data_IF_717655813606
#
_entry.id   IF_717655813606
#
_cell.length_a   1.000
_cell.length_b   1.000
_cell.length_c   1.000
_cell.angle_alpha   90.00
_cell.angle_beta   90.00
_cell.angle_gamma   90.00
#
_symmetry.space_group_name_H-M   'P 1'
#
loop_
_entity.id
_entity.type
_entity.pdbx_description
1 polymer ?
#
# COMPACT_ATOMS: atom_id res chain seq x y z
N UNK A 1 -14.82 -0.50 -10.45
CA UNK A 1 -13.19 -1.21 -10.25
C UNK A 1 -13.11 -2.17 -9.63
N UNK A 2 -13.83 -2.15 -8.31
CA UNK A 2 -13.67 -3.22 -7.38
C UNK A 2 -14.34 -4.42 -7.81
N UNK A 3 -15.70 -4.25 -8.64
CA UNK A 3 -16.79 -5.49 -9.34
C UNK A 3 -15.56 -6.29 -10.80
N UNK A 4 -14.67 -5.57 -11.31
CA UNK A 4 -13.79 -5.52 -12.20
C UNK A 4 -12.50 -6.64 -11.68
N UNK A 5 -12.03 -6.04 -10.42
CA UNK A 5 -11.36 -7.18 -10.15
C UNK A 5 -11.46 -8.17 -9.86
N UNK A 6 -12.78 -8.46 -8.81
CA UNK A 6 -13.18 -9.25 -8.09
C UNK A 6 -13.16 -10.67 -9.67
N UNK A 7 -14.06 -9.88 -10.72
CA UNK A 7 -14.35 -10.16 -11.98
C UNK A 7 -12.83 -11.35 -12.83
N UNK A 8 -12.18 -10.39 -12.51
CA UNK A 8 -10.83 -10.52 -12.93
C UNK A 8 -10.45 -11.42 -12.15
N UNK A 9 -10.64 -11.89 -11.11
CA UNK A 9 -9.83 -12.81 -10.01
C UNK A 9 -8.67 -12.18 -8.82
N UNK A 10 -8.50 -11.01 -9.17
CA UNK A 10 -7.35 -10.21 -8.64
C UNK A 10 -7.52 -9.86 -7.45
N UNK A 11 -8.72 -10.01 -6.74
CA UNK A 11 -8.99 -10.82 -5.14
C UNK A 11 -8.37 -11.60 -5.04
N UNK A 12 -8.39 -12.95 -5.22
CA UNK A 12 -8.11 -14.08 -4.47
C UNK A 12 -6.65 -14.01 -5.43
N UNK A 13 -6.34 -13.85 -5.88
CA UNK A 13 -4.47 -13.81 -5.90
C UNK A 13 -3.71 -12.67 -4.98
N UNK A 14 -4.59 -11.46 -4.51
CA UNK A 14 -3.90 -10.77 -3.32
C UNK A 14 -4.57 -11.34 -1.86
N UNK A 15 -5.55 -12.28 -1.40
CA UNK A 15 -5.98 -12.50 -0.58
C UNK A 15 -4.61 -14.08 -0.75
N UNK A 16 -4.47 -14.99 -1.82
CA UNK A 16 -3.61 -15.81 -1.54
C UNK A 16 -1.86 -15.38 -1.17
N UNK A 17 -2.05 -14.10 -1.35
CA UNK A 17 -0.24 -13.72 -1.32
C UNK A 17 -0.71 -13.02 -0.05
N UNK A 18 -1.63 -13.02 0.76
CA UNK A 18 -2.22 -12.52 2.36
C UNK A 18 -2.17 -10.98 2.48
N UNK A 19 -2.62 -10.33 1.66
CA UNK A 19 -3.60 -8.94 1.09
C UNK A 19 -4.67 -9.27 1.46
N UNK A 20 -5.26 -7.98 2.41
CA UNK A 20 -6.84 -8.40 2.22
C UNK A 20 -7.42 -6.95 1.58
N UNK A 21 -8.47 -7.07 0.54
CA UNK A 21 -9.29 -6.47 -0.50
C UNK A 21 -10.18 -5.55 0.18
N UNK A 22 -9.51 -4.64 0.74
CA UNK A 22 -10.72 -3.30 1.18
C UNK A 22 -11.77 -3.05 0.58
N UNK A 23 -13.16 -2.45 0.85
CA UNK A 23 -13.57 -1.29 0.45
C UNK A 23 -13.32 0.03 -0.25
N UNK A 24 -13.22 -0.09 -1.14
CA UNK A 24 -12.99 1.32 -2.57
C UNK A 24 -13.37 2.52 -1.38
N UNK A 25 -11.67 2.89 -1.33
CA UNK A 25 -11.97 4.27 -0.43
C UNK A 25 -10.36 4.44 -0.09
N UNK A 26 -10.05 6.23 1.01
CA UNK A 26 -9.10 6.80 1.26
C UNK A 26 -8.23 5.92 2.22
N UNK A 27 -8.43 5.08 2.84
CA UNK A 27 -8.03 4.48 3.80
C UNK A 27 -7.07 5.09 4.79
N UNK A 28 -5.97 4.90 4.75
CA UNK A 28 -4.68 5.61 5.79
C UNK A 28 -4.58 7.03 4.99
N UNK A 29 -5.00 7.50 3.88
CA UNK A 29 -4.62 8.51 3.00
C UNK A 29 -4.82 9.78 3.78
N UNK A 30 -5.43 10.10 5.31
CA UNK A 30 -5.77 11.20 6.05
C UNK A 30 -4.87 10.53 7.42
N UNK A 31 -4.94 9.74 8.05
CA UNK A 31 -4.61 9.05 9.32
C UNK A 31 -5.57 9.23 10.30
N UNK A 32 -6.78 9.55 10.02
CA UNK A 32 -7.83 9.79 10.73
C UNK A 32 -8.60 8.86 11.30
N UNK A 33 -8.56 7.59 10.68
CA UNK A 33 -9.65 6.31 10.39
C UNK A 33 -8.63 5.28 11.33
N UNK A 34 -8.86 4.21 11.67
CA UNK A 34 -8.38 3.01 12.27
C UNK A 34 -6.92 2.74 11.53
N UNK A 35 -6.88 3.13 10.22
CA UNK A 35 -5.86 2.72 9.22
C UNK A 35 -4.86 3.51 9.62
N UNK A 36 -3.85 3.51 10.66
CA UNK A 36 -2.37 4.47 10.61
C UNK A 36 -1.05 3.19 10.52
N UNK A 37 -0.27 3.86 9.71
CA UNK A 37 0.87 3.62 10.02
C UNK A 37 1.49 3.58 11.60
N UNK A 38 2.07 2.44 11.56
CA UNK A 38 2.35 2.29 13.34
C UNK A 38 3.76 3.53 13.39
N UNK A 39 4.39 4.37 15.06
CA UNK A 39 5.09 5.26 15.01
C UNK A 39 6.39 3.96 14.92
N UNK A 40 7.44 4.94 14.11
CA UNK A 40 8.68 4.13 13.68
C UNK A 40 8.88 2.99 12.56
N UNK A 41 7.55 3.07 11.49
CA UNK A 41 7.56 2.20 10.88
C UNK A 41 7.25 3.15 9.70
N UNK A 42 7.93 2.47 8.15
CA UNK A 42 8.47 2.95 6.81
C UNK A 42 6.93 2.37 6.03
N UNK A 43 6.43 3.11 5.16
CA UNK A 43 5.05 2.71 4.32
C UNK A 43 5.86 2.84 3.32
N UNK A 44 5.09 2.45 2.50
CA UNK A 44 5.22 2.55 0.29
C UNK A 44 3.95 2.43 0.33
N UNK A 45 3.31 3.69 -0.31
CA UNK A 45 2.17 4.42 -0.18
C UNK A 45 1.72 4.52 -2.23
N UNK A 46 0.90 4.23 -2.76
CA UNK A 46 0.59 4.95 -3.96
C UNK A 46 -0.57 5.37 -3.72
N UNK A 47 -0.49 6.35 -2.57
CA UNK A 47 -1.40 7.85 -2.59
C UNK A 47 -0.45 8.83 -3.05
N UNK A 48 -0.42 10.28 -3.53
CA UNK A 48 0.10 11.42 -3.78
C UNK A 48 0.47 12.38 -2.83
N UNK A 49 0.32 12.21 -1.17
CA UNK A 49 0.76 13.00 -0.11
C UNK A 49 1.73 12.01 0.97
N UNK A 50 2.81 12.79 1.37
CA UNK A 50 3.96 11.87 2.19
C UNK A 50 3.86 12.71 3.11
N UNK A 51 3.78 14.19 3.26
CA UNK A 51 4.09 14.96 4.80
C UNK A 51 3.75 14.23 6.13
N UNK A 52 4.42 14.99 6.83
CA UNK A 52 4.68 14.33 8.72
C UNK A 52 3.49 13.90 8.91
N UNK A 53 3.26 12.84 9.24
CA UNK A 53 1.99 12.14 10.29
C UNK A 53 0.50 11.80 9.38
N UNK A 54 0.64 11.91 7.81
CA UNK A 54 0.09 11.91 7.01
C UNK A 54 -0.75 10.23 6.82
N UNK A 55 -0.11 9.33 7.21
CA UNK A 55 -0.64 7.83 7.47
C UNK A 55 -0.70 7.23 8.83
N UNK A 56 0.31 8.45 9.26
CA UNK A 56 0.51 7.73 11.10
C UNK A 56 1.13 8.98 11.67
N UNK A 57 1.11 9.42 12.92
CA UNK A 57 2.20 9.84 13.82
C UNK A 57 3.60 8.77 13.77
N UNK A 58 4.74 10.06 13.33
CA UNK A 58 5.93 9.55 13.37
C UNK A 58 6.10 8.41 12.85
N UNK A 59 5.34 7.94 11.30
CA UNK A 59 5.62 7.30 10.78
C UNK A 59 6.54 8.20 9.35
N UNK A 60 6.81 7.00 8.67
CA UNK A 60 7.68 7.75 7.26
C UNK A 60 7.13 6.83 5.90
N UNK A 61 6.19 7.68 5.37
CA UNK A 61 5.80 7.62 3.82
C UNK A 61 6.76 8.02 2.83
N UNK A 62 6.99 6.60 1.92
CA UNK A 62 7.44 6.73 0.67
C UNK A 62 6.27 6.96 -0.51
N UNK A 63 5.96 7.88 -1.39
CA UNK A 63 5.27 7.54 -2.77
C UNK A 63 5.96 6.96 -3.76
N UNK A 64 5.27 6.17 -4.33
CA UNK A 64 5.31 5.14 -5.21
C UNK A 64 4.56 4.51 -6.04
N UNK A 65 4.78 4.03 -7.52
CA UNK A 65 3.63 3.36 -8.44
C UNK A 65 3.21 2.29 -8.00
N UNK A 66 2.64 1.80 -8.47
CA UNK A 66 1.98 0.49 -8.02
C UNK A 66 3.01 -0.32 -8.09
N UNK A 67 3.19 -0.41 -9.56
CA UNK A 67 4.59 -2.02 -9.90
C UNK A 67 5.89 -1.30 -8.41
N UNK A 68 6.35 -0.40 -8.35
CA UNK A 68 7.23 -0.36 -6.82
C UNK A 68 7.41 -0.81 -5.65
N UNK A 69 5.64 -0.66 -5.32
CA UNK A 69 4.86 -0.90 -4.16
C UNK A 69 4.68 -2.30 -3.65
N UNK A 70 4.41 -3.47 -5.34
CA UNK A 70 4.49 -4.40 -5.62
C UNK A 70 5.92 -5.06 -5.11
N UNK A 71 6.96 -4.21 -5.82
CA UNK A 71 8.15 -5.11 -5.73
C UNK A 71 8.57 -5.03 -3.71
N UNK A 72 8.50 -3.41 -3.66
CA UNK A 72 8.77 -3.69 -1.99
C UNK A 72 8.24 -4.85 -0.98
N UNK A 73 6.68 -5.28 -1.23
CA UNK A 73 5.72 -5.78 -0.76
C UNK A 73 6.36 -6.86 -1.01
N UNK A 74 6.83 -7.87 -1.89
CA UNK A 74 7.69 -9.01 -2.37
C UNK A 74 8.86 -9.44 -1.47
N UNK A 75 9.72 -8.07 -1.82
CA UNK A 75 11.24 -7.96 -0.94
C UNK A 75 11.38 -7.36 0.29
N UNK A 76 10.54 -7.03 1.09
CA UNK A 76 10.37 -6.21 2.45
C UNK A 76 11.25 -5.17 2.27
N UNK A 77 11.67 -4.49 1.54
CA UNK A 77 12.96 -3.50 1.47
C UNK A 77 12.30 -2.65 0.47
N UNK A 78 12.85 -1.18 0.19
CA UNK A 78 12.78 -0.62 -0.85
C UNK A 78 13.76 -1.03 -1.91
N UNK A 79 13.16 -1.66 -2.97
CA UNK A 79 13.62 -1.77 -3.90
C UNK A 79 12.96 -1.28 -5.96
N UNK A 80 14.08 -1.61 -5.99
CA UNK A 80 14.02 -1.60 -7.79
C UNK A 80 13.09 -2.02 -8.36
N UNK A 81 11.69 -1.58 -9.05
CA UNK A 81 11.32 -2.98 -9.68
C UNK A 81 11.56 -3.79 -11.05
N UNK A 82 12.81 -2.70 -11.62
CA UNK A 82 13.43 -3.65 -12.44
C UNK A 82 13.81 -4.63 -12.54
N UNK A 83 14.69 -4.77 -10.93
CA UNK A 83 15.17 -6.01 -11.02
C UNK A 83 14.23 -7.56 -10.68
N UNK A 84 12.79 -7.28 -10.53
CA UNK A 84 11.78 -8.46 -10.72
C UNK A 84 11.99 -8.46 -11.48
N UNK A 85 11.98 -8.03 -13.32
CA UNK A 85 11.21 -8.13 -14.42
C UNK A 85 11.91 -8.87 -15.29
#
# INVERSE_FOLDING_TARGET
VEAQARQEGLDKIFEQAGFELRSPGCSACLGMNEDKVPPGKYCISTSNRNFEGRQGPKSRTFLASPLSAAAAAITGKVTDVRELM
#
